data_IF_976455503168
#
_entry.id   IF_976455503168
#
_cell.length_a   1.000
_cell.length_b   1.000
_cell.length_c   1.000
_cell.angle_alpha   90.00
_cell.angle_beta   90.00
_cell.angle_gamma   90.00
#
_symmetry.space_group_name_H-M   'P 1'
#
loop_
_entity.id
_entity.type
_entity.pdbx_description
1 polymer ?
#
# COMPACT_ATOMS: atom_id res chain seq x y z
N UNK A 1 -13.06 -22.91 21.65
CA UNK A 1 -12.90 -21.76 20.71
C UNK A 1 -11.58 -20.96 19.75
N UNK A 2 -12.14 -21.01 18.96
CA UNK A 2 -11.10 -20.75 17.80
C UNK A 2 -10.46 -19.16 17.97
N UNK A 3 -11.22 -17.79 18.24
CA UNK A 3 -10.73 -16.80 18.94
C UNK A 3 -9.59 -17.19 19.86
N UNK A 4 -9.99 -18.13 20.65
CA UNK A 4 -9.16 -17.74 22.02
C UNK A 4 -7.62 -18.65 21.93
N UNK A 5 -7.74 -19.49 20.62
CA UNK A 5 -6.34 -20.44 20.38
C UNK A 5 -5.00 -19.59 19.26
N UNK A 6 -6.09 -18.38 18.62
CA UNK A 6 -5.46 -17.95 17.58
C UNK A 6 -5.31 -16.54 17.39
N UNK A 7 -5.88 -15.43 18.84
CA UNK A 7 -6.15 -14.15 19.14
C UNK A 7 -7.15 -13.76 18.20
N UNK A 8 -7.73 -12.36 18.27
CA UNK A 8 -8.76 -11.45 17.32
C UNK A 8 -8.07 -11.25 15.98
N UNK A 9 -6.78 -11.00 16.33
CA UNK A 9 -6.19 -10.52 14.56
C UNK A 9 -6.01 -11.34 13.75
N UNK A 10 -5.85 -13.00 13.80
CA UNK A 10 -6.33 -14.08 12.97
C UNK A 10 -7.49 -14.25 12.68
N UNK A 11 -8.45 -14.07 13.46
CA UNK A 11 -9.73 -14.40 13.74
C UNK A 11 -10.74 -13.35 12.58
N UNK A 12 -10.51 -11.70 12.67
CA UNK A 12 -10.92 -10.60 12.33
C UNK A 12 -10.20 -10.07 11.09
N UNK A 13 -9.44 -10.70 10.93
CA UNK A 13 -8.30 -10.18 9.07
C UNK A 13 -8.14 -8.80 9.77
N UNK A 14 -7.52 -8.06 11.16
CA UNK A 14 -7.86 -6.75 11.14
C UNK A 14 -6.17 -6.25 11.11
N UNK A 15 -5.53 -6.98 10.48
CA UNK A 15 -4.08 -6.54 10.00
C UNK A 15 -4.30 -6.40 8.84
N UNK A 16 -3.50 -5.11 8.50
CA UNK A 16 -3.73 -4.55 6.96
C UNK A 16 -2.66 -6.03 6.27
N UNK A 17 -2.95 -6.93 5.05
CA UNK A 17 -2.51 -7.92 5.14
C UNK A 17 -2.19 -7.78 3.88
N UNK A 18 -0.73 -8.15 3.98
CA UNK A 18 0.16 -8.08 2.55
C UNK A 18 -0.58 -8.03 1.00
N UNK A 19 -1.51 -9.18 0.97
CA UNK A 19 -2.75 -9.30 -0.50
C UNK A 19 -3.41 -7.73 -0.35
N UNK A 20 -3.77 -7.05 0.53
CA UNK A 20 -4.49 -5.60 0.84
C UNK A 20 -3.50 -4.78 -0.22
N UNK A 21 -2.22 -4.73 0.30
CA UNK A 21 -0.95 -4.02 -0.20
C UNK A 21 -0.73 -4.01 -1.48
N UNK A 22 -0.53 -5.41 -2.08
CA UNK A 22 -0.60 -6.21 -3.08
C UNK A 22 -1.88 -5.71 -4.02
N UNK A 23 -2.56 -6.03 -3.78
CA UNK A 23 -4.35 -5.68 -4.76
C UNK A 23 -4.21 -3.80 -5.06
N UNK A 24 -3.95 -3.13 -4.01
CA UNK A 24 -3.66 -1.56 -4.60
C UNK A 24 -2.94 -1.12 -5.41
N UNK A 25 -1.76 -2.12 -5.53
CA UNK A 25 -0.35 -2.33 -6.23
C UNK A 25 -0.52 -2.27 -7.30
N UNK A 26 -1.57 -3.32 -8.01
CA UNK A 26 -2.33 -4.14 -9.07
C UNK A 26 -3.56 -2.65 -9.33
N UNK A 27 -3.87 -2.14 -8.52
CA UNK A 27 -5.00 -0.77 -9.01
C UNK A 27 -4.44 0.43 -8.99
N UNK A 28 -2.70 0.71 -8.79
CA UNK A 28 -2.30 1.90 -7.69
C UNK A 28 -3.00 3.44 -8.89
N UNK A 29 -3.50 3.11 -10.15
CA UNK A 29 -3.97 4.39 -10.73
C UNK A 29 -5.26 5.16 -9.99
N UNK A 30 -6.19 3.71 -9.81
CA UNK A 30 -7.28 4.70 -8.70
C UNK A 30 -7.05 4.93 -7.46
N UNK A 31 -6.23 4.01 -6.54
CA UNK A 31 -5.27 4.44 -5.15
C UNK A 31 -5.30 5.88 -5.43
N UNK A 32 -3.75 6.16 -6.82
CA UNK A 32 -3.48 7.29 -6.42
C UNK A 32 -4.85 8.63 -6.51
N UNK A 33 -5.33 8.48 -7.80
CA UNK A 33 -6.46 9.25 -7.73
C UNK A 33 -7.49 9.35 -6.80
N UNK A 34 -7.93 8.61 -6.29
CA UNK A 34 -9.24 8.46 -4.80
C UNK A 34 -7.85 9.51 -3.92
N UNK A 35 -6.28 9.25 -3.42
CA UNK A 35 -5.59 9.88 -2.51
C UNK A 35 -5.54 11.02 -3.13
N UNK A 36 -5.22 11.66 -4.43
CA UNK A 36 -5.61 13.14 -5.25
C UNK A 36 -6.95 14.06 -4.77
N UNK A 37 -7.89 13.37 -4.65
CA UNK A 37 -9.18 13.78 -4.16
C UNK A 37 -9.33 14.02 -2.85
N UNK A 38 -8.87 13.18 -2.58
CA UNK A 38 -9.01 13.33 -0.43
C UNK A 38 -7.89 13.93 0.03
N UNK A 39 -7.09 14.89 -0.42
CA UNK A 39 -5.78 15.31 -0.08
C UNK A 39 -5.37 15.04 1.13
N UNK A 40 -5.10 13.37 0.35
CA UNK A 40 -4.26 12.04 1.58
C UNK A 40 -3.03 11.76 1.12
N UNK A 41 -2.35 11.77 1.94
CA UNK A 41 -0.42 11.30 1.43
C UNK A 41 -0.94 10.27 0.81
N UNK A 42 -0.30 9.48 -0.06
CA UNK A 42 0.01 8.09 0.33
C UNK A 42 0.88 7.22 0.70
N UNK A 43 0.01 6.13 0.93
CA UNK A 43 1.12 5.29 2.01
C UNK A 43 2.24 4.73 0.82
N UNK A 44 3.39 5.02 1.66
CA UNK A 44 4.76 4.65 0.97
C UNK A 44 4.84 3.09 0.80
N UNK A 45 4.08 2.27 1.31
CA UNK A 45 3.85 0.59 1.23
C UNK A 45 3.04 0.30 0.07
N UNK A 46 1.99 1.18 -0.19
CA UNK A 46 1.33 1.02 -1.25
C UNK A 46 1.59 1.32 -2.91
N UNK A 47 2.42 2.11 -2.79
CA UNK A 47 3.27 2.81 -4.00
C UNK A 47 4.00 1.19 -4.77
N UNK A 48 4.29 1.36 -5.74
CA UNK A 48 4.20 0.37 -6.23
C UNK A 48 6.15 0.70 -6.76
N UNK A 49 6.87 -0.47 -6.51
CA UNK A 49 8.48 -0.41 -6.78
C UNK A 49 8.79 0.12 -8.04
N UNK A 50 7.98 -0.48 -9.26
CA UNK A 50 8.58 0.41 -10.61
C UNK A 50 8.51 1.99 -10.42
N UNK A 51 7.37 2.99 -9.65
CA UNK A 51 7.61 4.17 -9.73
C UNK A 51 8.46 4.36 -8.58
N UNK A 52 8.37 3.64 -7.60
CA UNK A 52 9.71 4.14 -7.16
C UNK A 52 11.05 4.46 -7.39
N UNK A 53 11.63 3.43 -8.28
CA UNK A 53 12.55 3.51 -8.41
C UNK A 53 12.87 4.46 -9.67
N UNK A 54 11.71 5.01 -10.68
CA UNK A 54 12.06 5.96 -11.45
C UNK A 54 12.03 7.39 -11.14
N UNK A 55 11.61 7.55 -9.81
CA UNK A 55 11.30 8.74 -9.51
C UNK A 55 13.14 8.77 -8.68
N UNK A 56 13.07 7.82 -7.93
CA UNK A 56 14.36 8.01 -7.69
C UNK A 56 16.04 7.73 -8.63
N UNK A 57 15.76 7.32 -9.91
CA UNK A 57 16.80 7.71 -10.98
C UNK A 57 17.02 8.91 -11.63
N UNK A 58 15.27 9.48 -11.63
CA UNK A 58 15.33 10.86 -11.81
C UNK A 58 15.40 11.82 -11.15
N UNK A 59 15.47 11.41 -9.81
CA UNK A 59 16.65 12.68 -8.65
C UNK A 59 17.82 12.18 -8.83
N UNK A 60 18.40 11.18 -9.03
CA UNK A 60 19.96 11.02 -9.48
C UNK A 60 20.01 11.60 -10.15
N UNK A 61 19.70 12.22 -11.88
CA UNK A 61 20.24 12.60 -13.23
C UNK A 61 19.95 14.33 -12.92
N UNK A 62 19.11 14.28 -11.84
CA UNK A 62 18.87 15.66 -11.53
C UNK A 62 20.18 16.24 -10.63
N UNK A 63 20.53 15.56 -10.02
CA UNK A 63 21.91 15.85 -9.30
C UNK A 63 23.50 15.84 -9.86
#
# INVERSE_FOLDING_TARGET
KFVAKHGRRKTFHVGSNSSCRQHIRGHYAVYKEKCMALKIRENHHAIPRAFVHAVQEEKKQMK
#
